data_IF_751072991964
#
_entry.id   IF_751072991964
#
_cell.length_a   1.000
_cell.length_b   1.000
_cell.length_c   1.000
_cell.angle_alpha   90.00
_cell.angle_beta   90.00
_cell.angle_gamma   90.00
#
_symmetry.space_group_name_H-M   'P 1'
#
loop_
_entity.id
_entity.type
_entity.pdbx_description
1 polymer ?
#
# COMPACT_ATOMS: atom_id res chain seq x y z
N UNK A 1 -5.49 -36.45 2.65
CA UNK A 1 -5.56 -35.63 4.10
C UNK A 1 -6.19 -34.22 3.91
N UNK A 2 -7.52 -33.79 4.32
CA UNK A 2 -7.89 -32.32 4.21
C UNK A 2 -7.11 -31.92 5.35
N UNK A 3 -6.18 -30.52 4.73
CA UNK A 3 -5.90 -29.47 6.31
C UNK A 3 -7.50 -29.05 6.48
N UNK A 4 -7.88 -29.62 8.10
CA UNK A 4 -8.54 -28.59 8.40
C UNK A 4 -7.81 -26.78 8.79
N UNK A 5 -9.26 -25.82 8.18
CA UNK A 5 -8.83 -24.17 8.89
C UNK A 5 -8.08 -24.57 10.23
N UNK A 6 -6.98 -24.40 10.12
CA UNK A 6 -6.45 -24.00 11.71
C UNK A 6 -6.65 -22.56 12.34
N UNK A 7 -7.85 -22.37 13.09
CA UNK A 7 -8.14 -21.73 14.24
C UNK A 7 -7.98 -20.38 14.00
N UNK A 8 -7.82 -19.73 13.20
CA UNK A 8 -7.47 -18.39 12.25
C UNK A 8 -7.68 -17.00 13.33
N UNK A 9 -6.82 -16.30 13.45
CA UNK A 9 -6.57 -14.83 14.33
C UNK A 9 -8.16 -14.40 14.05
N UNK A 10 -8.79 -13.62 15.12
CA UNK A 10 -10.21 -13.41 14.74
C UNK A 10 -10.58 -12.20 13.95
N UNK A 11 -9.06 -11.37 13.22
CA UNK A 11 -8.96 -10.19 12.46
C UNK A 11 -8.87 -10.63 11.01
N UNK A 12 -7.92 -11.89 10.52
CA UNK A 12 -7.59 -12.18 9.51
C UNK A 12 -7.91 -13.38 9.14
N UNK A 13 -8.39 -13.37 7.94
CA UNK A 13 -8.70 -14.95 6.59
C UNK A 13 -7.54 -15.29 5.99
N UNK A 14 -6.87 -16.53 6.53
CA UNK A 14 -5.82 -16.88 5.10
C UNK A 14 -6.51 -17.86 4.52
N UNK A 15 -7.24 -17.54 3.33
CA UNK A 15 -7.38 -18.22 2.42
C UNK A 15 -6.44 -19.34 1.49
N UNK A 16 -6.60 -20.47 1.89
CA UNK A 16 -5.66 -21.72 1.13
C UNK A 16 -4.73 -21.55 1.16
N UNK A 17 -3.66 -21.71 2.72
CA UNK A 17 -2.35 -21.36 2.50
C UNK A 17 -1.37 -22.11 2.35
N UNK A 18 -0.42 -21.82 1.36
CA UNK A 18 0.97 -22.13 0.93
C UNK A 18 2.23 -22.19 1.54
N UNK A 19 2.39 -22.50 2.70
CA UNK A 19 3.73 -22.13 3.60
C UNK A 19 4.83 -22.41 2.42
N UNK A 20 4.90 -23.49 2.27
CA UNK A 20 5.86 -24.41 0.88
C UNK A 20 6.02 -23.70 -0.08
N UNK A 21 5.28 -22.97 -0.48
CA UNK A 21 4.95 -21.92 -1.74
C UNK A 21 6.48 -21.86 -1.99
N UNK A 22 7.58 -21.73 -3.14
CA UNK A 22 8.65 -21.36 -3.99
C UNK A 22 8.76 -19.92 -3.60
N UNK A 23 7.82 -19.40 -4.29
CA UNK A 23 8.16 -17.42 -4.04
C UNK A 23 6.61 -17.36 -3.41
N UNK A 24 6.80 -16.05 -2.43
CA UNK A 24 6.40 -15.65 -1.67
C UNK A 24 6.30 -13.53 -1.66
N UNK A 25 5.02 -13.32 -2.37
CA UNK A 25 5.36 -12.16 -2.80
C UNK A 25 4.28 -11.14 -1.44
N UNK A 26 5.03 -9.93 -1.33
CA UNK A 26 4.08 -9.26 -0.22
C UNK A 26 3.80 -7.99 -0.80
N UNK A 27 2.60 -8.03 -0.65
CA UNK A 27 1.95 -6.47 -1.31
C UNK A 27 1.45 -5.48 -0.26
N UNK A 28 1.85 -4.24 -0.13
CA UNK A 28 2.03 -3.73 0.77
C UNK A 28 1.23 -1.98 0.25
N UNK A 29 0.17 -1.93 0.42
CA UNK A 29 -0.08 0.02 -0.02
C UNK A 29 0.48 0.60 1.21
N UNK A 30 1.08 1.69 0.53
CA UNK A 30 1.96 2.41 1.11
C UNK A 30 0.74 3.41 0.89
N UNK A 31 0.28 3.97 2.31
CA UNK A 31 -0.79 5.20 2.54
C UNK A 31 -0.44 6.32 2.86
N UNK A 32 1.12 6.01 3.69
CA UNK A 32 2.09 6.70 4.15
C UNK A 32 2.40 8.36 3.28
N UNK A 33 2.51 9.75 3.79
CA UNK A 33 2.93 11.07 3.31
C UNK A 33 4.51 10.74 4.16
N UNK A 34 5.20 11.62 3.12
CA UNK A 34 6.47 11.81 3.17
C UNK A 34 6.83 12.77 4.42
N UNK A 35 5.60 13.68 4.37
CA UNK A 35 5.53 15.26 5.15
C UNK A 35 4.50 15.03 6.28
N UNK A 36 5.31 15.15 7.38
CA UNK A 36 4.60 14.76 8.67
C UNK A 36 3.61 16.15 8.80
N UNK A 37 3.41 16.80 7.93
CA UNK A 37 2.72 18.41 8.52
C UNK A 37 1.43 17.63 7.53
N UNK A 38 1.52 16.65 6.41
CA UNK A 38 0.20 16.16 6.42
C UNK A 38 -0.37 14.64 6.81
N UNK A 39 0.52 14.16 7.91
CA UNK A 39 -0.18 13.48 9.06
C UNK A 39 -1.68 13.15 8.99
N UNK A 40 -2.10 12.26 9.37
CA UNK A 40 -3.45 12.36 10.20
C UNK A 40 -3.45 12.55 11.41
N UNK A 41 -2.34 12.22 11.98
CA UNK A 41 -2.13 12.56 13.45
C UNK A 41 -2.13 14.26 14.05
N UNK A 42 -1.83 14.80 12.80
CA UNK A 42 -1.79 16.36 12.86
C UNK A 42 -2.94 16.85 12.37
N UNK A 43 -3.91 16.22 12.28
CA UNK A 43 -5.50 17.04 11.54
C UNK A 43 -5.63 17.25 12.22
N UNK A 44 -6.65 17.98 12.68
CA UNK A 44 -7.87 17.73 12.79
C UNK A 44 -9.00 17.18 12.28
N UNK A 45 -10.19 16.33 13.02
CA UNK A 45 -10.91 15.81 12.79
C UNK A 45 -11.78 15.62 11.27
N UNK A 46 -12.10 17.38 11.68
CA UNK A 46 -12.57 18.08 10.21
C UNK A 46 -11.60 17.73 9.00
N UNK A 47 -10.55 18.36 9.18
CA UNK A 47 -9.66 18.22 8.38
C UNK A 47 -9.30 16.88 7.84
N UNK A 48 -9.28 16.00 8.86
CA UNK A 48 -9.46 14.20 8.46
C UNK A 48 -10.48 13.72 7.81
N UNK A 49 -11.61 13.90 7.99
CA UNK A 49 -12.80 13.75 7.43
C UNK A 49 -12.71 14.62 6.15
N UNK A 50 -12.43 15.45 5.75
CA UNK A 50 -12.45 16.38 4.08
C UNK A 50 -11.01 15.97 3.63
N UNK A 51 -9.92 15.14 4.28
CA UNK A 51 -8.87 14.61 3.37
C UNK A 51 -9.50 13.39 2.80
N UNK A 52 -9.82 12.81 3.78
CA UNK A 52 -10.46 10.98 3.65
C UNK A 52 -11.65 11.19 2.33
N UNK A 53 -12.47 11.97 2.14
CA UNK A 53 -13.43 12.13 1.31
C UNK A 53 -12.38 12.76 -0.23
N UNK A 54 -11.82 13.06 -0.33
CA UNK A 54 -10.66 13.52 -1.21
C UNK A 54 -10.09 12.90 -1.68
N UNK A 55 -9.68 11.55 -0.52
CA UNK A 55 -8.84 10.34 -1.29
C UNK A 55 -9.50 8.90 -1.47
N UNK A 56 -11.01 8.91 -1.37
CA UNK A 56 -11.67 8.03 -1.27
C UNK A 56 -12.20 7.88 -2.44
N UNK A 57 -12.51 6.51 -3.13
CA UNK A 57 -13.41 6.29 -4.16
C UNK A 57 -15.27 7.38 -4.52
N UNK A 58 -15.05 8.37 -5.33
CA UNK A 58 -16.18 9.26 -5.14
C UNK A 58 -17.71 8.34 -4.78
N UNK A 59 -17.71 7.28 -4.95
CA UNK A 59 -18.71 6.31 -5.13
C UNK A 59 -19.17 5.93 -3.59
N UNK A 60 -17.84 5.94 -2.35
CA UNK A 60 -17.75 5.86 -0.89
C UNK A 60 -17.64 6.61 0.11
N UNK A 61 -17.11 7.97 -1.00
CA UNK A 61 -17.06 9.06 -0.25
C UNK A 61 -18.31 9.72 0.78
N UNK A 62 -19.59 9.50 0.03
CA UNK A 62 -20.73 9.59 0.83
C UNK A 62 -20.87 9.51 2.48
N UNK A 63 -20.31 7.98 2.33
CA UNK A 63 -20.70 7.71 4.08
C UNK A 63 -19.55 8.76 5.28
N UNK A 64 -19.11 9.61 4.65
CA UNK A 64 -18.41 10.60 5.77
C UNK A 64 -19.08 11.81 5.67
N UNK A 65 -20.35 11.68 5.50
CA UNK A 65 -21.50 12.78 5.45
C UNK A 65 -22.38 12.09 6.73
N UNK A 66 -22.66 10.40 6.80
CA UNK A 66 -22.96 9.90 8.06
C UNK A 66 -22.25 10.16 9.26
N UNK A 67 -22.83 11.02 9.82
CA UNK A 67 -22.00 11.13 11.29
C UNK A 67 -21.36 10.24 12.34
N UNK A 68 -22.69 9.62 12.60
CA UNK A 68 -22.43 8.39 13.83
C UNK A 68 -20.76 7.03 13.12
N UNK A 69 -20.71 7.14 11.87
CA UNK A 69 -20.16 6.17 10.94
C UNK A 69 -18.37 7.18 11.17
N UNK A 70 -18.60 8.34 10.80
CA UNK A 70 -17.30 9.15 11.22
C UNK A 70 -17.17 8.78 12.44
N UNK A 71 -17.80 9.44 13.81
CA UNK A 71 -17.55 9.48 15.23
C UNK A 71 -17.02 7.87 15.60
N UNK A 72 -17.02 6.63 15.06
CA UNK A 72 -16.51 5.42 15.07
C UNK A 72 -15.59 5.15 14.26
N UNK A 73 -15.41 5.82 13.31
CA UNK A 73 -14.07 5.69 12.30
C UNK A 73 -12.91 6.31 12.73
N UNK A 74 -13.10 7.75 12.42
CA UNK A 74 -12.38 8.71 13.32
C UNK A 74 -10.99 7.71 14.17
N UNK A 75 -11.58 7.51 15.91
CA UNK A 75 -10.35 7.05 16.70
C UNK A 75 -9.61 5.58 16.26
N UNK A 76 -10.39 4.76 15.16
CA UNK A 76 -9.74 3.65 13.93
C UNK A 76 -8.79 4.00 13.54
N UNK A 77 -9.12 5.19 12.81
CA UNK A 77 -8.24 5.84 11.41
C UNK A 77 -6.84 6.41 12.18
N UNK A 78 -7.34 6.79 13.52
CA UNK A 78 -5.98 7.85 14.06
C UNK A 78 -4.86 6.34 15.03
N UNK A 79 -5.74 5.92 15.31
CA UNK A 79 -4.59 4.72 15.97
C UNK A 79 -3.72 4.34 14.94
N UNK A 80 -4.48 3.87 13.34
CA UNK A 80 -3.39 3.32 12.47
C UNK A 80 -2.32 4.34 11.97
N UNK A 81 -3.04 5.95 11.78
CA UNK A 81 -1.95 6.74 11.44
C UNK A 81 -1.04 6.79 12.69
N UNK A 82 -0.91 6.68 14.01
CA UNK A 82 -0.09 6.35 14.82
C UNK A 82 0.92 5.32 15.01
N UNK A 83 0.53 4.53 14.15
CA UNK A 83 1.31 2.96 13.68
C UNK A 83 2.23 3.12 12.37
N UNK A 84 1.45 3.94 11.48
CA UNK A 84 1.66 4.12 9.98
C UNK A 84 3.12 5.30 9.61
N UNK A 85 2.96 6.76 10.80
CA UNK A 85 3.55 7.73 10.31
C UNK A 85 4.75 7.38 11.56
N UNK A 86 5.00 6.16 12.49
CA UNK A 86 6.78 6.03 13.16
C UNK A 86 7.68 5.78 12.04
N UNK A 87 8.16 6.29 11.20
CA UNK A 87 9.89 6.26 10.58
C UNK A 87 10.66 5.06 11.58
N UNK A 88 10.43 3.59 11.11
CA UNK A 88 11.94 3.38 12.26
C UNK A 88 12.74 2.80 10.97
N UNK A 89 14.19 3.43 11.43
CA UNK A 89 15.32 3.03 10.40
C UNK A 89 15.70 1.62 10.49
N UNK A 90 15.71 1.07 9.30
CA UNK A 90 15.66 0.14 8.70
C UNK A 90 16.93 -0.69 8.03
N UNK A 91 18.02 -1.91 7.95
CA UNK A 91 18.34 -1.73 7.24
C UNK A 91 18.09 -2.16 5.68
N UNK A 92 18.97 -2.16 4.73
CA UNK A 92 18.36 -2.63 3.36
C UNK A 92 17.91 -3.95 3.34
N UNK A 93 16.75 -4.37 2.63
CA UNK A 93 16.57 -6.00 2.80
C UNK A 93 16.99 -6.51 1.37
N UNK A 94 17.32 -7.96 1.51
CA UNK A 94 17.88 -8.87 0.38
C UNK A 94 16.86 -8.93 -0.73
N UNK A 95 15.42 -8.29 -0.74
CA UNK A 95 14.54 -8.70 -1.34
C UNK A 95 14.20 -7.70 -2.46
N UNK A 96 13.76 -7.60 -3.89
CA UNK A 96 13.21 -6.79 -4.97
C UNK A 96 12.21 -6.03 -4.40
N UNK A 97 12.41 -4.63 -4.49
CA UNK A 97 11.45 -3.48 -4.07
C UNK A 97 10.55 -2.92 -5.68
N UNK A 98 9.35 -2.99 -6.20
CA UNK A 98 8.57 -2.65 -6.83
C UNK A 98 7.62 -1.49 -6.64
N UNK A 99 7.89 -0.35 -7.10
CA UNK A 99 7.00 0.82 -6.63
C UNK A 99 5.82 0.94 -7.85
N UNK A 100 4.87 1.16 -7.60
CA UNK A 100 3.28 1.04 -8.14
C UNK A 100 2.95 2.59 -7.73
N UNK A 101 2.65 3.55 -8.36
CA UNK A 101 1.99 4.77 -8.40
C UNK A 101 0.85 5.49 -9.12
N UNK A 102 -0.06 6.42 -8.85
CA UNK A 102 -0.52 7.26 -9.67
C UNK A 102 0.21 8.20 -10.31
N UNK A 103 -0.26 8.87 -11.26
CA UNK A 103 0.75 10.31 -11.86
C UNK A 103 -0.03 11.44 -11.37
N UNK A 104 -0.90 11.23 -10.78
CA UNK A 104 -1.70 12.70 -10.49
C UNK A 104 -1.35 12.83 -8.96
N UNK A 105 -0.38 11.92 -8.25
CA UNK A 105 -0.37 12.00 -6.80
C UNK A 105 0.61 13.24 -6.44
N UNK A 106 -0.07 14.49 -5.83
CA UNK A 106 0.43 15.86 -6.02
C UNK A 106 1.35 16.09 -4.27
N UNK A 107 1.36 14.59 -3.37
CA UNK A 107 1.76 14.65 -2.68
C UNK A 107 3.28 13.30 -2.42
N UNK A 108 3.41 12.89 -4.25
CA UNK A 108 4.21 11.90 -4.40
C UNK A 108 5.65 12.30 -5.10
N UNK A 109 6.57 13.19 -4.95
CA UNK A 109 7.62 13.62 -5.90
C UNK A 109 8.35 12.20 -6.45
N UNK A 110 9.08 12.70 -7.92
CA UNK A 110 9.86 11.35 -8.33
C UNK A 110 10.69 11.09 -7.74
N UNK A 111 11.32 11.96 -6.99
CA UNK A 111 12.54 11.73 -5.97
C UNK A 111 11.61 10.96 -4.63
N UNK A 112 11.15 11.07 -4.15
CA UNK A 112 10.30 10.39 -2.66
C UNK A 112 10.32 9.16 -3.26
N UNK A 113 9.45 8.43 -4.88
CA UNK A 113 9.08 7.31 -5.16
C UNK A 113 10.72 6.77 -5.29
N UNK A 114 11.44 6.94 -6.00
CA UNK A 114 12.79 6.46 -5.96
C UNK A 114 13.71 6.28 -4.90
N UNK A 115 13.41 6.74 -3.88
CA UNK A 115 14.33 6.63 -1.98
C UNK A 115 13.93 4.97 -1.83
N UNK A 116 12.76 4.49 -2.38
CA UNK A 116 12.46 3.04 -2.07
C UNK A 116 13.50 2.25 -2.71
N UNK A 117 14.17 2.85 -3.49
CA UNK A 117 15.92 2.01 -4.05
C UNK A 117 16.64 1.84 -2.95
N UNK A 118 16.62 2.80 -1.64
CA UNK A 118 17.31 2.69 -0.84
C UNK A 118 17.18 1.74 0.46
N UNK A 119 16.14 0.92 0.15
CA UNK A 119 15.64 0.05 1.48
C UNK A 119 15.68 -1.68 0.55
N UNK A 120 16.29 -1.68 -0.41
CA UNK A 120 16.20 -2.76 -0.78
C UNK A 120 18.52 -2.70 -1.45
N UNK A 121 18.63 -3.94 -1.36
CA UNK A 121 20.05 -4.13 -1.83
C UNK A 121 19.90 -4.91 -3.50
N UNK A 122 18.82 -5.33 -3.51
CA UNK A 122 18.51 -5.82 -5.25
C UNK A 122 18.07 -4.71 -5.78
N UNK A 123 19.39 -3.85 -6.57
CA UNK A 123 19.14 -2.77 -6.99
C UNK A 123 18.81 -2.84 -8.31
N UNK A 124 19.13 -3.87 -8.91
CA UNK A 124 19.33 -4.12 -10.41
C UNK A 124 17.49 -4.50 -10.64
N UNK A 125 17.18 -4.77 -9.66
CA UNK A 125 15.50 -5.10 -10.57
C UNK A 125 14.57 -3.89 -9.43
N UNK A 126 15.13 -2.73 -9.39
CA UNK A 126 14.27 -1.87 -8.39
C UNK A 126 13.54 -0.88 -10.01
N UNK A 127 12.00 -0.81 -9.45
CA UNK A 127 11.49 -0.04 -10.44
C UNK A 127 10.39 0.79 -10.11
N UNK A 128 10.04 2.00 -10.64
CA UNK A 128 8.93 2.58 -10.53
C UNK A 128 7.80 2.64 -11.37
N UNK A 129 6.76 2.67 -11.25
CA UNK A 129 5.67 2.33 -12.41
C UNK A 129 4.69 3.60 -12.40
N UNK A 130 4.28 4.26 -12.76
CA UNK A 130 2.96 5.27 -12.43
C UNK A 130 1.93 4.44 -13.96
N UNK A 131 1.26 5.03 -13.30
CA UNK A 131 -0.32 4.50 -14.21
C UNK A 131 -1.02 5.98 -13.94
N UNK A 132 -1.84 6.20 -15.02
CA UNK A 132 -2.89 7.30 -15.44
C UNK A 132 -3.73 7.30 -13.77
N UNK A 133 -4.45 8.12 -13.32
CA UNK A 133 -5.31 8.60 -12.20
C UNK A 133 -4.28 9.33 -10.89
N UNK A 134 -5.54 9.10 -9.64
CA UNK A 134 -4.68 9.27 -8.27
C UNK A 134 -4.67 7.68 -7.60
N UNK A 135 -4.78 8.05 -6.05
CA UNK A 135 -4.65 6.77 -5.49
C UNK A 135 -5.61 5.44 -5.45
N UNK A 136 -6.46 5.81 -6.53
CA UNK A 136 -7.32 4.45 -6.98
C UNK A 136 -6.75 3.62 -8.42
N UNK A 137 -5.91 4.43 -8.79
CA UNK A 137 -5.22 3.53 -9.83
C UNK A 137 -5.12 2.04 -9.98
N UNK A 138 -5.21 1.54 -9.27
CA UNK A 138 -4.89 0.11 -9.68
C UNK A 138 -6.42 -0.05 -9.32
N UNK A 139 -7.39 0.55 -9.12
CA UNK A 139 -8.76 -0.09 -9.45
C UNK A 139 -9.21 0.25 -10.84
N UNK A 140 -8.73 1.55 -11.02
CA UNK A 140 -9.64 2.33 -11.85
C UNK A 140 -8.44 1.50 -13.22
N UNK A 141 -7.04 1.42 -13.35
CA UNK A 141 -6.54 0.81 -14.34
C UNK A 141 -6.12 -0.91 -14.15
N UNK A 142 -6.89 -1.61 -13.47
CA UNK A 142 -6.53 -2.80 -13.19
C UNK A 142 -6.03 -3.57 -13.96
N UNK A 143 -6.27 -3.89 -14.84
CA UNK A 143 -5.81 -4.83 -16.42
C UNK A 143 -4.52 -4.57 -16.61
N UNK A 144 -3.49 -3.01 -16.69
CA UNK A 144 -2.83 -2.69 -17.21
C UNK A 144 -2.02 -2.73 -15.82
N UNK A 145 -2.38 -2.55 -14.72
CA UNK A 145 -1.50 -2.70 -13.25
C UNK A 145 -1.15 -3.96 -13.19
N UNK A 146 -1.97 -5.34 -13.10
CA UNK A 146 -1.92 -6.60 -13.24
C UNK A 146 -1.03 -6.98 -14.62
N UNK A 147 -1.05 -6.20 -15.66
CA UNK A 147 -0.48 -6.97 -16.33
C UNK A 147 1.09 -6.54 -16.70
N UNK A 148 1.54 -5.19 -16.05
CA UNK A 148 2.67 -4.83 -15.25
C UNK A 148 3.19 -5.78 -14.14
N UNK A 149 2.22 -5.82 -13.64
CA UNK A 149 2.50 -6.84 -11.88
C UNK A 149 3.23 -8.56 -12.53
N UNK A 150 2.42 -8.81 -13.69
CA UNK A 150 2.80 -10.27 -14.02
C UNK A 150 4.36 -9.91 -15.08
N UNK A 151 4.67 -9.31 -15.94
CA UNK A 151 5.76 -8.67 -16.00
C UNK A 151 6.99 -8.58 -15.16
N UNK A 152 6.78 -8.04 -14.21
CA UNK A 152 8.04 -8.02 -12.66
C UNK A 152 8.30 -8.93 -12.45
N UNK A 153 6.87 -9.85 -12.00
CA UNK A 153 7.43 -11.16 -11.17
C UNK A 153 7.83 -11.96 -12.15
N UNK A 154 8.01 -11.68 -13.49
CA UNK A 154 8.52 -12.83 -14.44
C UNK A 154 9.63 -12.60 -14.54
N UNK A 155 10.21 -11.29 -14.13
CA UNK A 155 11.64 -10.44 -14.53
C UNK A 155 12.38 -11.05 -13.12
N UNK A 156 11.57 -10.98 -12.02
CA UNK A 156 12.43 -11.70 -10.66
C UNK A 156 12.55 -12.63 -10.73
N UNK A 157 11.80 -13.43 -11.45
CA UNK A 157 11.85 -15.33 -11.71
C UNK A 157 13.15 -15.66 -12.09
N UNK A 158 13.06 -14.75 -13.42
CA UNK A 158 14.33 -14.75 -14.18
C UNK A 158 15.72 -14.79 -13.78
N UNK A 159 15.35 -13.42 -13.13
CA UNK A 159 16.81 -13.32 -12.67
C UNK A 159 17.07 -14.02 -11.19
N UNK A 160 16.10 -14.97 -10.55
CA UNK A 160 16.87 -15.79 -9.51
C UNK A 160 17.01 -17.02 -9.92
N UNK A 161 16.94 -17.27 -11.32
CA UNK A 161 17.24 -18.82 -11.29
C UNK A 161 18.26 -19.13 -12.19
N UNK A 162 19.45 -17.95 -11.92
CA UNK A 162 20.91 -17.99 -12.01
C UNK A 162 21.35 -18.70 -11.08
#
# INVERSE_FOLDING_TARGET
MAYSSNKEHPWFEICHPRPSAKWQVFIFPAAGTADLDKSFIMMTDAELVENLKHISDPKSAEVFDYKPFVDMMIPILRADAKIGDVLIPSNPINIPIIVYSGEKEEDLSEEFLNRWIELTTVKDLFRVRIFPGHHNFHSEHSDQVLHCLKEDFNQIIMFTKV
#
